data_IF_497872327191
#
_entry.id   IF_497872327191
#
_cell.length_a   1.000
_cell.length_b   1.000
_cell.length_c   1.000
_cell.angle_alpha   90.00
_cell.angle_beta   90.00
_cell.angle_gamma   90.00
#
_symmetry.space_group_name_H-M   'P 1'
#
loop_
_entity.id
_entity.type
_entity.pdbx_description
1 polymer ?
#
# COMPACT_ATOMS: atom_id res chain seq x y z
N UNK A 1 11.50 -42.97 14.84
CA UNK A 1 12.09 -42.29 14.68
C UNK A 1 12.84 -42.54 13.30
N UNK A 2 13.64 -43.14 13.10
CA UNK A 2 14.29 -44.09 11.77
C UNK A 2 13.17 -43.86 11.02
N UNK A 3 12.17 -44.61 10.75
CA UNK A 3 10.91 -44.51 10.23
C UNK A 3 10.33 -43.09 9.54
N UNK A 4 10.62 -42.17 10.14
CA UNK A 4 10.21 -40.87 10.32
C UNK A 4 10.95 -40.43 9.14
N UNK A 5 12.46 -40.86 9.21
CA UNK A 5 13.97 -39.99 8.62
C UNK A 5 13.47 -40.85 6.99
N UNK A 6 13.55 -42.61 7.04
CA UNK A 6 13.01 -42.48 5.72
C UNK A 6 11.92 -42.42 5.12
N UNK A 7 10.66 -42.08 5.76
CA UNK A 7 9.52 -41.26 4.81
C UNK A 7 10.27 -40.14 4.35
N UNK A 8 10.86 -39.18 5.11
CA UNK A 8 10.53 -37.74 4.56
C UNK A 8 11.94 -37.33 3.46
N UNK A 9 13.25 -38.55 3.52
CA UNK A 9 13.62 -39.18 2.51
C UNK A 9 13.43 -39.30 1.39
N UNK A 10 12.47 -40.57 1.35
CA UNK A 10 11.79 -41.16 0.08
C UNK A 10 10.54 -40.39 -0.33
N UNK A 11 10.29 -39.38 0.17
CA UNK A 11 9.47 -38.73 -0.07
C UNK A 11 10.05 -37.13 -1.11
N UNK A 12 10.81 -36.88 -0.01
CA UNK A 12 11.64 -35.81 -0.27
C UNK A 12 13.52 -36.37 -1.07
N UNK A 13 13.86 -36.83 -1.63
CA UNK A 13 14.73 -37.05 -2.19
C UNK A 13 15.88 -36.16 -2.19
N UNK A 14 17.06 -36.19 -1.62
CA UNK A 14 18.30 -35.12 -1.87
C UNK A 14 18.05 -34.57 -3.10
N UNK A 15 18.11 -33.22 -4.16
CA UNK A 15 18.65 -32.72 -4.60
C UNK A 15 19.70 -32.03 -4.46
N UNK A 16 20.75 -32.21 -5.07
CA UNK A 16 22.49 -31.25 -4.91
C UNK A 16 21.73 -29.92 -4.27
N UNK A 17 22.51 -29.62 -3.06
CA UNK A 17 22.49 -27.81 -2.83
C UNK A 17 21.50 -27.77 -2.51
N UNK A 18 20.41 -27.64 -2.24
CA UNK A 18 19.29 -27.09 -1.85
C UNK A 18 19.13 -27.21 -0.15
N UNK A 19 19.78 -26.39 0.50
CA UNK A 19 19.83 -25.59 1.99
C UNK A 19 18.17 -25.37 2.61
N UNK A 20 17.14 -25.13 1.30
CA UNK A 20 16.04 -25.17 1.91
C UNK A 20 14.95 -25.98 2.24
N UNK A 21 15.69 -27.52 1.18
CA UNK A 21 14.92 -28.72 1.78
C UNK A 21 15.95 -29.33 2.69
N UNK A 22 16.90 -28.87 2.87
CA UNK A 22 17.32 -29.74 4.49
C UNK A 22 16.64 -28.95 5.81
N UNK A 23 16.69 -27.73 5.64
CA UNK A 23 15.83 -26.98 6.67
C UNK A 23 14.65 -27.33 6.84
N UNK A 24 13.88 -27.68 5.71
CA UNK A 24 12.52 -28.47 5.85
C UNK A 24 12.05 -30.04 6.64
N UNK A 25 13.28 -30.67 6.13
CA UNK A 25 13.37 -31.90 6.52
C UNK A 25 13.96 -31.59 7.79
N UNK A 26 14.65 -31.13 8.48
CA UNK A 26 15.13 -31.11 9.81
C UNK A 26 14.13 -30.71 10.91
N UNK A 27 12.96 -29.71 10.39
CA UNK A 27 11.97 -28.91 10.76
C UNK A 27 10.41 -29.88 10.87
N UNK A 28 10.57 -30.69 9.85
CA UNK A 28 9.15 -31.60 9.76
C UNK A 28 9.70 -32.88 10.77
N UNK A 29 10.84 -33.35 10.66
CA UNK A 29 11.38 -34.61 11.45
C UNK A 29 11.47 -33.89 13.23
N UNK A 30 11.54 -32.84 13.52
CA UNK A 30 11.43 -31.88 14.92
C UNK A 30 9.93 -31.80 15.28
N UNK A 31 9.14 -31.59 14.16
CA UNK A 31 7.81 -31.68 14.67
C UNK A 31 7.05 -33.11 14.62
N UNK A 32 7.22 -33.61 13.49
CA UNK A 32 7.26 -35.30 13.66
C UNK A 32 7.11 -36.01 15.51
N UNK A 33 8.19 -35.38 15.80
CA UNK A 33 9.31 -36.33 16.81
C UNK A 33 8.27 -35.34 18.08
N UNK A 34 8.27 -34.33 18.18
CA UNK A 34 7.33 -34.01 18.99
C UNK A 34 5.86 -34.22 19.53
N UNK A 35 5.65 -34.50 18.39
CA UNK A 35 3.81 -34.80 17.87
C UNK A 35 4.06 -36.24 18.87
N UNK A 36 5.02 -37.08 18.09
CA UNK A 36 4.73 -38.56 18.59
C UNK A 36 5.32 -38.68 20.39
N UNK A 37 5.78 -37.85 20.61
CA UNK A 37 6.14 -37.41 22.67
C UNK A 37 4.76 -37.24 22.89
N UNK A 38 3.97 -35.88 22.48
CA UNK A 38 2.52 -35.69 22.96
C UNK A 38 1.89 -36.99 22.63
N UNK A 39 1.57 -37.24 21.69
CA UNK A 39 0.43 -38.42 21.59
C UNK A 39 1.00 -39.13 21.93
N UNK A 40 2.06 -39.92 22.22
CA UNK A 40 2.44 -41.25 23.29
C UNK A 40 2.17 -40.59 24.94
N UNK A 41 2.54 -38.97 25.35
CA UNK A 41 2.35 -38.83 26.72
C UNK A 41 0.95 -39.15 27.06
N UNK A 42 0.21 -38.17 26.33
CA UNK A 42 -1.50 -38.39 26.12
C UNK A 42 -2.29 -39.64 26.11
N UNK A 43 -1.93 -40.60 25.03
CA UNK A 43 -2.62 -41.81 25.02
C UNK A 43 -2.13 -42.63 25.68
N UNK A 44 -2.98 -43.75 26.01
CA UNK A 44 -2.14 -45.53 26.39
C UNK A 44 -1.87 -45.69 24.85
N UNK A 45 -1.83 -45.46 23.68
CA UNK A 45 -1.51 -46.15 22.34
C UNK A 45 -0.01 -46.90 22.95
N UNK A 46 -0.11 -48.49 23.05
CA UNK A 46 0.74 -48.76 23.61
C UNK A 46 1.74 -49.43 22.33
N UNK A 47 1.49 -48.95 21.16
CA UNK A 47 2.36 -49.80 19.59
C UNK A 47 2.97 -49.03 19.31
N UNK A 48 4.42 -48.43 19.27
CA UNK A 48 5.10 -47.80 18.73
C UNK A 48 4.59 -47.39 17.02
N UNK A 49 4.49 -48.41 16.13
CA UNK A 49 3.88 -48.54 14.95
C UNK A 49 3.25 -47.42 14.24
N UNK A 50 1.67 -47.95 15.35
CA UNK A 50 0.72 -47.10 15.51
C UNK A 50 0.62 -45.79 15.61
N UNK A 51 1.36 -45.22 16.27
CA UNK A 51 2.05 -43.55 16.33
C UNK A 51 2.66 -43.35 15.19
N UNK A 52 3.81 -44.09 15.03
CA UNK A 52 4.84 -43.73 13.71
C UNK A 52 4.02 -43.90 13.01
N UNK A 53 2.88 -44.55 12.47
CA UNK A 53 1.47 -44.97 11.14
C UNK A 53 0.85 -43.44 11.26
N UNK A 54 0.49 -42.69 12.48
CA UNK A 54 -0.67 -42.20 12.52
C UNK A 54 0.19 -40.42 11.93
N UNK A 55 0.98 -40.89 12.58
CA UNK A 55 1.87 -38.97 12.59
C UNK A 55 2.49 -39.51 10.79
N UNK A 56 2.76 -40.20 10.53
CA UNK A 56 3.10 -40.52 8.75
C UNK A 56 1.92 -39.88 8.07
N UNK A 57 0.54 -40.49 8.61
CA UNK A 57 -0.79 -39.78 8.04
C UNK A 57 -0.86 -38.33 8.12
N UNK A 58 -0.72 -37.80 8.87
CA UNK A 58 -1.21 -36.19 9.26
C UNK A 58 0.25 -35.43 8.05
N UNK A 59 1.13 -35.96 8.43
CA UNK A 59 2.17 -35.64 6.65
C UNK A 59 1.97 -36.11 5.20
N UNK A 60 0.68 -36.88 4.63
CA UNK A 60 0.70 -37.38 3.95
C UNK A 60 1.25 -36.83 2.15
N UNK A 61 1.00 -35.51 2.58
CA UNK A 61 1.38 -34.52 0.85
C UNK A 61 2.82 -33.63 1.93
N UNK A 62 3.57 -34.46 1.66
CA UNK A 62 4.98 -33.42 2.54
C UNK A 62 5.77 -32.62 1.38
N UNK A 63 5.16 -33.17 -0.30
CA UNK A 63 6.23 -32.46 -1.37
C UNK A 63 4.96 -31.24 -1.62
N UNK A 64 3.89 -31.02 -1.25
CA UNK A 64 3.01 -29.83 -1.25
C UNK A 64 3.08 -28.99 0.35
N UNK A 65 3.09 -29.59 1.04
CA UNK A 65 3.69 -28.72 2.14
C UNK A 65 5.11 -28.31 2.25
N UNK A 66 6.42 -29.17 1.73
CA UNK A 66 7.22 -28.66 1.19
C UNK A 66 7.40 -27.04 -0.21
N UNK A 67 6.59 -27.32 -1.06
CA UNK A 67 6.13 -25.76 -2.07
C UNK A 67 5.81 -24.44 -1.35
N UNK A 68 4.88 -25.02 -0.58
CA UNK A 68 4.27 -23.92 0.42
C UNK A 68 5.27 -23.41 1.22
N UNK A 69 6.70 -24.13 1.88
CA UNK A 69 7.36 -23.63 2.45
C UNK A 69 8.53 -23.02 2.05
N UNK A 70 9.08 -23.27 0.86
CA UNK A 70 9.32 -22.98 0.10
C UNK A 70 9.01 -21.54 -0.67
N UNK A 71 8.05 -21.37 -1.06
CA UNK A 71 7.35 -20.36 -1.35
C UNK A 71 6.96 -19.08 -0.30
N UNK A 72 7.07 -19.58 0.94
CA UNK A 72 7.04 -18.63 1.65
C UNK A 72 8.66 -18.15 2.42
N UNK A 73 9.21 -19.36 2.36
CA UNK A 73 11.08 -18.72 2.79
C UNK A 73 11.82 -17.88 1.35
N UNK A 74 11.25 -18.28 0.58
CA UNK A 74 11.74 -17.77 -0.89
C UNK A 74 11.01 -16.35 -0.98
N UNK A 75 9.70 -15.93 0.20
CA UNK A 75 9.05 -14.79 -0.33
C UNK A 75 9.80 -13.68 0.88
N UNK A 76 10.24 -14.55 2.00
CA UNK A 76 11.25 -13.77 2.80
C UNK A 76 12.14 -13.20 2.71
N UNK A 77 12.97 -14.24 1.97
CA UNK A 77 14.18 -13.84 1.25
C UNK A 77 13.98 -12.54 0.63
N UNK A 78 13.25 -12.49 -0.42
CA UNK A 78 13.18 -11.64 -1.75
C UNK A 78 12.67 -10.34 -1.09
N UNK A 79 12.04 -10.42 0.65
CA UNK A 79 11.34 -9.20 1.39
C UNK A 79 12.54 -8.39 1.88
N UNK A 80 13.42 -9.11 2.52
CA UNK A 80 14.83 -9.09 2.92
C UNK A 80 15.46 -8.17 2.19
N UNK A 81 15.95 -9.08 1.15
CA UNK A 81 16.49 -8.46 -0.20
C UNK A 81 16.57 -6.94 -0.84
N UNK A 82 14.89 -6.88 -0.72
CA UNK A 82 13.72 -6.11 -1.21
C UNK A 82 14.67 -4.46 0.09
N UNK A 83 13.84 -4.84 1.06
CA UNK A 83 14.68 -3.86 1.78
C UNK A 83 15.81 -3.41 2.31
N UNK A 84 16.73 -4.48 2.44
CA UNK A 84 18.50 -3.98 2.14
C UNK A 84 19.07 -3.41 1.27
N UNK A 85 18.37 -3.43 -0.37
CA UNK A 85 18.49 -3.36 -1.31
C UNK A 85 17.82 -1.70 -1.54
N UNK A 86 16.27 -1.20 -1.08
CA UNK A 86 16.16 0.29 -0.22
C UNK A 86 16.82 1.31 0.82
N UNK A 87 17.51 0.05 1.06
CA UNK A 87 18.59 0.85 2.13
C UNK A 87 19.60 1.63 1.81
N UNK A 88 20.26 0.69 1.01
CA UNK A 88 21.77 0.77 -0.02
C UNK A 88 21.63 1.99 -0.75
N UNK A 89 20.08 1.78 -1.43
CA UNK A 89 19.96 2.49 -2.58
C UNK A 89 19.87 3.74 -2.09
N UNK A 90 18.78 3.89 -0.76
CA UNK A 90 18.94 5.17 0.14
C UNK A 90 20.06 6.16 -0.11
N UNK A 91 21.32 5.18 0.49
CA UNK A 91 22.21 6.10 0.94
C UNK A 91 22.85 6.48 -0.37
N UNK A 92 23.02 5.31 -1.65
CA UNK A 92 23.66 5.72 -2.75
C UNK A 92 22.83 6.89 -3.54
N UNK A 93 21.38 7.05 -3.43
CA UNK A 93 20.74 7.88 -4.08
C UNK A 93 21.29 9.32 -3.07
N UNK A 94 20.95 9.79 -1.93
CA UNK A 94 21.62 10.75 -1.15
C UNK A 94 23.01 11.35 -1.29
N UNK A 95 24.05 10.35 -2.04
CA UNK A 95 25.56 10.63 -2.07
C UNK A 95 25.24 11.16 -2.79
N UNK A 96 24.54 10.84 -4.60
CA UNK A 96 24.72 11.29 -5.30
C UNK A 96 24.29 12.62 -5.55
N UNK A 97 23.10 12.73 -5.07
CA UNK A 97 22.37 14.09 -4.57
C UNK A 97 23.02 15.25 -4.22
N UNK A 98 24.13 14.75 -3.00
CA UNK A 98 24.62 15.95 -2.73
C UNK A 98 26.49 15.78 -3.83
N UNK A 99 26.49 15.15 -4.52
CA UNK A 99 27.63 15.42 -5.66
C UNK A 99 27.03 16.16 -6.54
N UNK A 100 25.71 15.50 -6.87
CA UNK A 100 25.36 16.64 -8.57
C UNK A 100 25.18 18.35 -7.33
N UNK A 101 24.83 18.23 -6.49
CA UNK A 101 24.50 19.51 -5.39
C UNK A 101 25.63 20.90 -5.66
N UNK A 102 27.17 19.86 -5.07
CA UNK A 102 28.53 20.35 -5.16
C UNK A 102 28.75 20.95 -6.58
N UNK A 103 28.74 20.02 -7.43
CA UNK A 103 29.00 19.89 -9.10
C UNK A 103 28.33 21.20 -9.53
N UNK A 104 27.03 21.10 -9.55
CA UNK A 104 26.24 22.52 -10.13
C UNK A 104 26.54 23.72 -9.03
N UNK A 105 26.70 23.66 -7.69
CA UNK A 105 27.15 24.56 -7.27
C UNK A 105 28.26 25.47 -7.44
N UNK A 106 29.28 24.69 -7.51
CA UNK A 106 30.74 24.97 -7.94
C UNK A 106 30.72 25.27 -9.30
N UNK A 107 30.25 25.13 -10.42
CA UNK A 107 30.02 25.05 -11.96
C UNK A 107 29.97 26.53 -11.83
N UNK A 108 28.52 26.85 -11.09
CA UNK A 108 27.57 28.19 -11.83
C UNK A 108 27.48 29.04 -11.34
N UNK A 109 28.38 28.63 -9.73
CA UNK A 109 28.48 30.00 -8.57
C UNK A 109 26.68 30.31 -8.06
N UNK A 110 25.73 29.71 -8.54
CA UNK A 110 24.17 29.99 -8.18
C UNK A 110 24.05 29.17 -6.62
N UNK A 111 24.98 29.32 -5.53
CA UNK A 111 24.38 28.65 -4.10
C UNK A 111 23.22 28.96 -4.15
N UNK A 112 22.57 30.34 -4.46
CA UNK A 112 20.98 30.85 -4.44
C UNK A 112 19.82 29.88 -4.76
N UNK A 113 19.91 29.23 -5.63
CA UNK A 113 19.45 28.18 -6.67
C UNK A 113 19.64 26.89 -6.23
N UNK A 114 20.61 26.54 -5.95
CA UNK A 114 21.09 25.12 -6.39
C UNK A 114 20.52 24.08 -4.74
N UNK A 115 20.36 25.00 -4.12
CA UNK A 115 20.04 24.34 -2.66
C UNK A 115 18.58 23.47 -3.04
N UNK A 116 17.75 24.14 -3.65
CA UNK A 116 17.01 23.13 -4.38
C UNK A 116 17.05 21.73 -5.15
N UNK A 117 17.85 21.49 -5.44
CA UNK A 117 18.17 19.99 -5.81
C UNK A 117 18.41 19.36 -4.79
N UNK A 118 19.06 19.80 -3.45
CA UNK A 118 18.65 18.50 -2.42
C UNK A 118 18.00 18.70 -1.54
N UNK A 119 17.03 19.61 -1.57
CA UNK A 119 15.66 19.82 -1.27
C UNK A 119 14.53 19.49 -1.85
N UNK A 120 14.46 19.35 -3.05
CA UNK A 120 13.29 18.59 -3.92
C UNK A 120 13.70 17.33 -4.02
N UNK A 121 15.76 16.81 -4.37
CA UNK A 121 15.51 15.47 -4.55
C UNK A 121 15.19 14.62 -3.25
N UNK A 122 15.50 15.37 -1.70
CA UNK A 122 14.99 14.45 -0.64
C UNK A 122 13.51 14.59 -0.62
N UNK A 123 12.46 15.30 -1.44
CA UNK A 123 11.43 15.84 -1.13
C UNK A 123 10.78 14.33 -2.08
N UNK A 124 11.16 14.28 -3.29
CA UNK A 124 10.77 13.38 -4.20
C UNK A 124 11.51 11.79 -3.50
N UNK A 125 12.79 11.46 -2.90
CA UNK A 125 12.82 10.54 -2.20
C UNK A 125 11.98 9.77 -1.17
N UNK A 126 11.33 10.92 -0.45
CA UNK A 126 10.32 10.40 0.80
C UNK A 126 9.03 10.44 -0.21
N UNK A 127 8.34 10.95 -1.68
CA UNK A 127 7.32 10.11 -1.92
C UNK A 127 7.35 9.04 -2.15
N UNK A 128 9.02 8.68 -2.79
CA UNK A 128 9.36 7.42 -3.49
C UNK A 128 8.89 6.32 -2.33
N UNK A 129 9.47 6.20 -1.27
CA UNK A 129 9.30 5.90 0.20
C UNK A 129 8.07 5.39 0.87
N UNK A 130 6.88 6.85 0.44
CA UNK A 130 5.53 6.98 0.75
C UNK A 130 4.87 5.48 0.10
N UNK A 131 5.39 6.16 -1.48
CA UNK A 131 5.00 5.03 -2.55
C UNK A 131 5.11 3.77 -2.63
N UNK A 132 6.40 3.15 -1.73
CA UNK A 132 6.69 1.95 -1.29
C UNK A 132 5.80 1.23 0.17
N UNK A 133 5.76 2.19 0.81
CA UNK A 133 4.63 2.21 1.92
C UNK A 133 2.98 1.86 1.79
N UNK A 134 2.53 2.81 0.87
CA UNK A 134 1.32 2.27 0.62
C UNK A 134 0.94 0.80 -0.46
N UNK A 135 1.82 0.94 -1.42
CA UNK A 135 2.15 -0.89 -1.96
C UNK A 135 2.05 -1.31 -1.13
N UNK A 136 2.49 -1.80 0.30
CA UNK A 136 2.95 -2.59 1.08
C UNK A 136 1.17 -3.17 1.56
N UNK A 137 0.62 -1.56 2.34
CA UNK A 137 -0.33 -1.27 2.60
C UNK A 137 -1.21 -1.84 2.01
N UNK A 138 -1.82 -1.37 1.12
CA UNK A 138 -2.42 -2.06 -0.30
C UNK A 138 -2.62 -3.70 -0.45
N UNK A 139 -1.42 -4.34 -0.27
CA UNK A 139 -1.65 -5.76 0.14
C UNK A 139 -1.67 -6.47 1.03
N UNK A 140 -1.69 -5.53 1.82
CA UNK A 140 -2.26 -6.19 3.18
C UNK A 140 -3.92 -6.08 3.37
N UNK A 141 -4.21 -6.62 4.66
CA UNK A 141 -5.79 -6.74 4.90
C UNK A 141 -6.51 -5.41 4.81
N UNK A 142 -7.75 -5.21 4.51
CA UNK A 142 -8.41 -4.10 4.65
C UNK A 142 -8.33 -2.92 5.38
N UNK A 143 -8.21 -3.57 6.90
CA UNK A 143 -7.64 -2.44 7.65
C UNK A 143 -6.50 -1.39 7.40
N UNK A 144 -5.69 -1.89 6.90
CA UNK A 144 -4.01 -1.23 5.95
C UNK A 144 -4.53 0.09 5.01
N UNK A 145 -6.10 -0.25 4.30
CA UNK A 145 -6.46 0.65 3.46
C UNK A 145 -6.28 1.91 4.15
N UNK A 146 -7.31 2.13 5.12
CA UNK A 146 -6.67 3.13 6.07
C UNK A 146 -5.15 4.01 5.77
N UNK A 147 -4.54 3.40 6.37
CA UNK A 147 -3.27 4.14 6.22
C UNK A 147 -2.69 4.41 5.29
N UNK A 148 -2.46 3.42 4.16
CA UNK A 148 -2.44 3.50 2.15
C UNK A 148 -3.45 5.19 2.03
N UNK A 149 -4.45 5.19 2.31
CA UNK A 149 -4.67 6.42 2.28
C UNK A 149 -4.08 7.67 2.75
N UNK A 150 -4.13 8.02 3.99
CA UNK A 150 -3.45 8.59 4.53
C UNK A 150 -1.70 8.84 4.04
N UNK A 151 -1.34 7.65 4.08
CA UNK A 151 0.38 7.80 2.90
C UNK A 151 -0.33 8.71 1.97
N UNK A 152 -1.19 8.13 1.03
CA UNK A 152 -1.44 8.95 -0.21
C UNK A 152 -1.35 9.85 -0.21
N UNK A 153 -2.41 10.67 0.48
CA UNK A 153 -2.69 11.82 0.85
C UNK A 153 -1.33 12.78 0.93
N UNK A 154 -1.04 12.39 1.74
CA UNK A 154 0.74 12.82 2.11
C UNK A 154 1.55 12.99 0.90
N UNK A 155 1.60 11.73 0.03
CA UNK A 155 2.69 11.70 -1.15
C UNK A 155 2.01 13.03 -2.24
N UNK A 156 0.77 12.54 -2.18
CA UNK A 156 0.72 13.82 -3.52
C UNK A 156 0.49 15.25 -2.64
N UNK A 157 0.41 15.85 -1.31
CA UNK A 157 0.77 16.93 -0.95
C UNK A 157 2.40 17.00 -0.85
N UNK A 158 3.22 16.46 -0.06
CA UNK A 158 4.66 16.28 -0.75
C UNK A 158 5.37 16.84 -1.95
N UNK A 159 4.25 16.15 -3.46
CA UNK A 159 4.70 16.28 -4.50
C UNK A 159 4.87 17.67 -4.86
N UNK A 160 3.69 18.07 -4.50
CA UNK A 160 3.06 19.68 -4.81
C UNK A 160 3.66 20.25 -4.13
N UNK A 161 4.39 20.49 -3.04
CA UNK A 161 5.50 20.95 -2.13
C UNK A 161 6.49 21.37 -3.18
N UNK A 162 6.87 20.17 -3.76
CA UNK A 162 8.14 19.80 -4.54
C UNK A 162 8.22 20.63 -5.61
N UNK A 163 6.57 20.68 -6.42
CA UNK A 163 6.27 21.83 -7.71
C UNK A 163 6.49 22.68 -7.19
N UNK A 164 6.10 23.51 -6.11
CA UNK A 164 5.63 24.88 -5.42
C UNK A 164 7.39 25.18 -5.30
N UNK A 165 8.16 24.75 -4.71
CA UNK A 165 9.44 25.19 -4.37
C UNK A 165 10.57 25.50 -5.64
N UNK A 166 10.28 24.35 -6.65
CA UNK A 166 10.90 24.39 -7.72
C UNK A 166 10.35 25.56 -8.35
N UNK A 167 9.06 25.99 -8.51
CA UNK A 167 8.70 27.34 -9.23
C UNK A 167 9.44 28.44 -8.49
N UNK A 168 8.78 28.86 -6.88
CA UNK A 168 9.89 29.83 -5.86
C UNK A 168 11.39 29.99 -6.36
N UNK A 169 11.94 28.38 -6.37
CA UNK A 169 13.21 29.04 -7.25
C UNK A 169 13.83 29.63 -8.33
N UNK A 170 13.11 28.78 -9.48
CA UNK A 170 13.21 28.63 -10.87
C UNK A 170 12.52 30.34 -11.37
N UNK A 171 11.19 30.67 -11.26
CA UNK A 171 10.26 31.30 -12.08
C UNK A 171 9.80 32.66 -10.90
N UNK A 172 10.35 32.87 -9.69
CA UNK A 172 9.90 33.77 -8.54
C UNK A 172 7.71 34.41 -9.27
N UNK A 173 7.23 33.57 -9.78
CA UNK A 173 6.34 33.46 -10.74
C UNK A 173 4.95 34.47 -9.47
N UNK A 174 4.26 34.94 -9.68
CA UNK A 174 3.48 35.83 -8.88
C UNK A 174 2.22 34.88 -8.78
N UNK A 175 1.76 34.00 -7.26
CA UNK A 175 0.63 33.27 -6.91
C UNK A 175 1.69 31.71 -6.91
N UNK A 176 2.53 31.68 -7.05
CA UNK A 176 3.23 30.33 -6.90
C UNK A 176 2.51 30.01 -5.58
N UNK A 177 1.87 30.36 -4.68
CA UNK A 177 1.11 29.32 -3.60
C UNK A 177 0.03 28.85 -3.71
N UNK A 178 -0.23 29.04 -5.39
CA UNK A 178 -1.64 28.44 -5.80
C UNK A 178 -1.40 27.22 -6.18
N UNK A 179 0.09 26.49 -5.85
CA UNK A 179 0.36 25.25 -6.50
C UNK A 179 0.00 24.06 -5.29
N UNK A 180 0.11 24.71 -3.87
CA UNK A 180 -0.01 23.83 -2.87
C UNK A 180 -1.39 23.57 -2.53
N UNK A 181 -2.31 25.11 -2.72
CA UNK A 181 -4.03 24.46 -3.26
C UNK A 181 -4.19 23.30 -3.69
N UNK A 182 -4.16 23.99 -5.01
CA UNK A 182 -4.14 23.03 -5.95
C UNK A 182 -3.47 21.23 -5.75
N UNK A 183 -2.90 20.91 -4.54
CA UNK A 183 -1.95 19.66 -4.15
C UNK A 183 -3.33 19.45 -2.94
N UNK A 184 -3.81 20.16 -2.48
CA UNK A 184 -4.71 20.00 -1.63
C UNK A 184 -5.87 19.39 -2.71
N UNK A 185 -6.30 19.92 -3.37
CA UNK A 185 -7.77 19.71 -4.24
C UNK A 185 -7.09 18.20 -4.93
N UNK A 186 -5.61 17.72 -5.14
CA UNK A 186 -5.25 16.46 -5.96
C UNK A 186 -5.38 15.51 -4.92
N UNK A 187 -4.96 16.00 -3.36
CA UNK A 187 -4.74 14.82 -2.55
C UNK A 187 -6.60 14.18 -2.28
N UNK A 188 -7.57 15.33 -1.91
CA UNK A 188 -8.68 15.05 -1.96
C UNK A 188 -9.07 14.33 -3.05
N UNK A 189 -9.09 14.37 -4.45
CA UNK A 189 -9.75 13.36 -5.26
C UNK A 189 -8.63 12.44 -5.68
N UNK A 190 -7.21 12.38 -5.45
CA UNK A 190 -6.75 10.84 -5.43
C UNK A 190 -7.45 10.46 -4.31
N UNK A 191 -7.36 10.44 -3.32
CA UNK A 191 -7.93 10.13 -2.17
C UNK A 191 -9.53 8.96 -2.52
N UNK A 192 -9.71 9.79 -2.89
CA UNK A 192 -11.69 9.70 -3.54
C UNK A 192 -11.68 8.67 -4.58
N UNK A 193 -10.70 8.54 -5.59
CA UNK A 193 -10.45 8.02 -6.75
C UNK A 193 -10.11 6.19 -5.85
N UNK A 194 -8.90 6.52 -4.90
CA UNK A 194 -8.58 5.24 -3.83
C UNK A 194 -9.51 4.75 -3.04
N UNK A 195 -10.75 5.18 -2.77
CA UNK A 195 -11.75 4.69 -2.04
C UNK A 195 -12.57 4.25 -3.10
N UNK A 196 -12.80 4.50 -4.34
CA UNK A 196 -13.52 4.01 -5.53
C UNK A 196 -13.33 2.48 -5.79
N UNK A 197 -11.56 2.74 -6.32
CA UNK A 197 -10.84 1.48 -6.55
C UNK A 197 -10.84 0.36 -5.79
N UNK A 198 -10.77 0.55 -3.97
CA UNK A 198 -10.75 -0.55 -2.90
C UNK A 198 -12.82 -0.60 -2.94
N UNK A 199 -13.18 0.10 -3.22
CA UNK A 199 -14.90 -0.64 -3.06
C UNK A 199 -15.14 -0.31 -1.75
N UNK A 200 -14.89 0.98 -1.33
CA UNK A 200 -15.09 1.19 0.16
C UNK A 200 -16.41 1.07 0.71
N UNK A 201 -17.02 1.19 1.77
CA UNK A 201 -18.43 0.68 2.06
C UNK A 201 -18.95 2.20 2.48
N UNK A 202 -18.27 3.26 2.50
CA UNK A 202 -18.83 4.46 2.52
C UNK A 202 -18.28 5.88 1.65
N UNK A 203 -18.06 5.23 0.21
CA UNK A 203 -17.49 5.81 -0.78
C UNK A 203 -18.30 6.97 -0.80
N UNK A 204 -19.62 6.78 -0.88
CA UNK A 204 -20.76 8.52 -1.39
C UNK A 204 -20.47 9.45 -0.33
N UNK A 205 -20.14 8.69 1.39
CA UNK A 205 -20.05 9.70 1.95
C UNK A 205 -19.08 10.77 1.71
N UNK A 206 -17.67 9.74 1.41
CA UNK A 206 -16.39 10.56 1.07
C UNK A 206 -16.35 11.73 0.14
N UNK A 207 -16.85 11.35 -1.09
CA UNK A 207 -17.31 12.56 -2.10
C UNK A 207 -17.91 13.70 -1.64
N UNK A 208 -18.95 13.11 -0.84
CA UNK A 208 -20.16 14.22 -0.40
C UNK A 208 -19.56 15.08 0.52
N UNK A 209 -18.62 14.63 1.55
CA UNK A 209 -17.50 15.78 1.99
C UNK A 209 -16.56 16.15 1.19
N UNK A 210 -15.85 15.24 0.05
CA UNK A 210 -14.86 16.20 -0.16
C UNK A 210 -15.47 17.38 -1.60
N UNK A 211 -16.47 17.49 -2.11
CA UNK A 211 -16.97 18.25 -3.03
C UNK A 211 -17.10 19.35 -2.59
N UNK A 212 -17.35 19.95 -1.67
CA UNK A 212 -17.68 21.13 -0.28
C UNK A 212 -16.40 21.42 -0.34
N UNK A 213 -15.18 20.87 0.42
CA UNK A 213 -14.07 20.77 0.94
C UNK A 213 -13.35 21.29 -0.82
N UNK A 214 -13.33 20.90 -1.64
CA UNK A 214 -12.47 21.24 -3.05
C UNK A 214 -13.14 22.66 -3.32
N UNK A 215 -14.77 22.55 -3.39
CA UNK A 215 -15.06 23.84 -3.87
C UNK A 215 -14.96 25.05 -2.90
N UNK A 216 -14.59 25.00 -1.74
CA UNK A 216 -13.85 26.00 -0.77
C UNK A 216 -12.38 26.18 -1.91
N UNK A 217 -11.75 25.04 -1.85
CA UNK A 217 -10.13 25.47 -2.45
C UNK A 217 -10.02 26.23 -3.73
N UNK A 218 -10.95 25.50 -4.80
CA UNK A 218 -11.35 26.41 -6.20
C UNK A 218 -11.58 27.98 -5.97
N UNK A 219 -13.08 28.11 -5.22
CA UNK A 219 -13.29 29.43 -4.59
C UNK A 219 -11.77 30.34 -4.68
N UNK A 220 -10.39 29.96 -3.74
CA UNK A 220 -9.77 30.88 -2.92
C UNK A 220 -8.87 30.82 -4.57
N UNK A 221 -8.91 30.06 -5.05
CA UNK A 221 -7.39 29.68 -7.01
C UNK A 221 -8.57 30.75 -7.38
N UNK A 222 -10.16 31.17 -7.76
CA UNK A 222 -10.41 31.48 -8.31
C UNK A 222 -10.24 33.27 -8.62
N UNK A 223 -10.68 33.34 -7.11
CA UNK A 223 -10.77 34.84 -6.67
C UNK A 223 -9.38 35.52 -6.49
N UNK A 224 -8.29 34.34 -6.99
CA UNK A 224 -6.70 34.65 -6.18
C UNK A 224 -5.98 35.22 -7.86
N UNK A 225 -6.48 34.15 -8.69
CA UNK A 225 -6.38 34.62 -10.17
C UNK A 225 -7.25 35.84 -10.85
N UNK A 226 -7.95 36.46 -10.00
CA UNK A 226 -9.39 37.50 -10.58
C UNK A 226 -10.12 36.99 -11.74
N UNK A 227 -9.64 35.71 -11.71
CA UNK A 227 -10.51 34.98 -12.79
C UNK A 227 -12.65 35.30 -12.74
N UNK A 228 -12.97 35.12 -11.59
CA UNK A 228 -14.57 36.09 -11.20
C UNK A 228 -13.90 36.90 -9.97
N UNK A 229 -14.82 37.65 -9.83
CA UNK A 229 -14.86 38.78 -9.10
C UNK A 229 -15.10 37.67 -7.64
N UNK A 230 -14.76 38.15 -6.54
CA UNK A 230 -14.74 37.57 -4.97
C UNK A 230 -16.41 37.36 -4.94
N UNK A 231 -17.32 38.39 -5.07
CA UNK A 231 -18.59 38.52 -4.96
C UNK A 231 -19.33 37.42 -5.78
N UNK A 232 -19.04 37.25 -6.74
CA UNK A 232 -19.63 35.95 -7.62
C UNK A 232 -19.23 34.43 -7.18
N UNK A 233 -17.25 34.67 -7.02
CA UNK A 233 -16.97 33.33 -6.83
C UNK A 233 -17.49 32.46 -5.48
N UNK A 234 -17.95 33.60 -4.70
CA UNK A 234 -18.37 32.56 -3.48
C UNK A 234 -19.71 31.69 -3.83
N UNK A 235 -20.38 31.77 -5.06
CA UNK A 235 -21.48 30.69 -5.55
C UNK A 235 -21.12 29.94 -5.48
N UNK A 236 -19.83 29.23 -6.17
CA UNK A 236 -19.61 27.90 -5.77
C UNK A 236 -19.31 26.81 -5.16
N UNK A 237 -19.22 27.32 -4.05
CA UNK A 237 -19.61 26.86 -2.22
C UNK A 237 -21.03 26.13 -2.34
N UNK A 238 -22.32 27.28 -2.29
CA UNK A 238 -23.40 26.52 -2.08
C UNK A 238 -23.89 25.85 -3.43
N UNK A 239 -23.51 26.19 -4.19
CA UNK A 239 -23.35 25.09 -5.71
C UNK A 239 -22.91 23.94 -5.62
N UNK A 240 -21.85 23.41 -4.60
CA UNK A 240 -21.60 22.45 -4.70
C UNK A 240 -22.41 21.45 -3.92
N UNK A 241 -23.10 21.90 -2.69
CA UNK A 241 -24.11 21.74 -1.42
C UNK A 241 -25.32 21.03 -2.88
N UNK A 242 -25.75 21.71 -3.68
CA UNK A 242 -26.64 21.48 -4.73
C UNK A 242 -26.43 20.31 -5.17
N UNK A 243 -25.21 19.87 -5.14
CA UNK A 243 -24.35 19.29 -6.47
C UNK A 243 -24.75 17.77 -5.27
N UNK A 244 -24.59 18.19 -4.08
CA UNK A 244 -24.21 17.24 -2.96
C UNK A 244 -25.63 16.09 -3.06
N UNK A 245 -26.74 17.45 -2.63
CA UNK A 245 -28.14 17.08 -2.97
C UNK A 245 -28.75 15.80 -3.82
N UNK A 246 -28.17 16.61 -5.29
CA UNK A 246 -28.53 15.53 -6.30
C UNK A 246 -27.76 14.39 -6.47
N UNK A 247 -26.73 14.32 -5.84
CA UNK A 247 -25.82 12.49 -5.70
C UNK A 247 -26.93 11.93 -5.13
N UNK A 248 -26.88 12.60 -3.57
CA UNK A 248 -28.00 11.58 -2.45
C UNK A 248 -28.88 11.30 -3.20
N UNK A 249 -30.00 12.23 -3.58
CA UNK A 249 -31.01 12.09 -4.26
C UNK A 249 -31.05 10.68 -5.74
N UNK A 250 -29.82 10.88 -6.28
CA UNK A 250 -29.30 10.02 -7.04
C UNK A 250 -29.80 8.27 -6.51
N UNK A 251 -29.11 8.46 -5.51
CA UNK A 251 -28.55 6.53 -4.74
C UNK A 251 -29.92 6.63 -3.99
N UNK A 252 -30.51 7.26 -3.77
CA UNK A 252 -31.58 6.90 -2.88
C UNK A 252 -32.76 6.66 -4.04
N UNK A 253 -32.84 6.48 -5.36
CA UNK A 253 -33.43 6.24 -6.39
C UNK A 253 -32.90 5.24 -6.98
N UNK A 254 -31.49 5.53 -7.35
CA UNK A 254 -30.46 3.49 -7.54
C UNK A 254 -31.39 2.57 -6.89
N UNK A 255 -31.00 2.87 -5.03
CA UNK A 255 -31.05 2.04 -4.15
C UNK A 255 -32.75 1.68 -4.13
N UNK A 256 -33.84 2.66 -4.59
CA UNK A 256 -35.14 2.10 -4.67
C UNK A 256 -35.38 1.17 -5.80
N UNK A 257 -34.97 1.06 -6.73
CA UNK A 257 -35.15 0.81 -8.14
C UNK A 257 -34.71 -1.05 -7.94
N UNK A 258 -33.40 -1.10 -7.09
CA UNK A 258 -32.85 -2.30 -6.76
C UNK A 258 -34.04 -2.66 -6.01
N UNK A 259 -34.36 -2.13 -4.62
CA UNK A 259 -35.27 -2.76 -4.06
C UNK A 259 -36.82 -3.27 -4.49
N UNK A 260 -37.18 -2.94 -5.47
CA UNK A 260 -38.17 -3.10 -6.20
C UNK A 260 -37.80 -4.39 -7.28
N UNK A 261 -37.03 -4.20 -7.70
CA UNK A 261 -36.29 -5.64 -8.63
C UNK A 261 -36.51 -6.84 -7.77
N UNK A 262 -35.44 -6.66 -6.50
CA UNK A 262 -35.22 -8.10 -5.76
C UNK A 262 -36.96 -8.52 -5.21
N UNK A 263 -37.48 -7.40 -4.58
CA UNK A 263 -38.63 -7.97 -4.28
C UNK A 263 -39.88 -8.55 -5.51
N UNK A 264 -39.45 -7.95 -6.50
CA UNK A 264 -40.62 -8.55 -7.67
C UNK A 264 -39.73 -10.12 -7.82
N UNK A 265 -38.77 -10.74 -7.70
CA UNK A 265 -38.03 -11.70 -8.26
C UNK A 265 -38.21 -12.56 -6.81
N UNK A 266 -38.29 -12.01 -5.92
CA UNK A 266 -38.71 -12.78 -4.65
C UNK A 266 -39.99 -13.16 -4.50
N UNK A 267 -41.13 -12.43 -5.19
CA UNK A 267 -42.43 -12.56 -5.20
C UNK A 267 -43.30 -13.28 -6.28
N UNK A 268 -42.16 -13.83 -7.34
CA UNK A 268 -42.61 -14.62 -8.77
C UNK A 268 -42.25 -16.32 -8.69
N UNK A 269 -41.36 -16.76 -6.88
CA UNK A 269 -41.13 -17.74 -6.99
C UNK A 269 -42.06 -18.40 -5.42
#
# INVERSE_FOLDING_TARGET
>A
MEQFVKYINSALPDGEGNELVYRFKKKTLDEMNARALEVTGRGGILSRKVVEDLIISEHADLAGEYKEFEAHETAKIKARRSFFGNIIGSLVYIILLITVFLGVSMTTDLWKYTWIIVVDGILLWVVYLLGLGIKKLVSMKRIFHVFARILLFGAVVVTMVAVFLAFVALTDLPHSWLFVIIGLILAFVCDGLFAEITKARLRIIYWLIYIPVISVFLFIIIGALDILAWSVAWMIIPLSLVVDLIIIYAAIRHNRAERMEVADIWNEN
#
